data_IF_759238761533
#
_entry.id   IF_759238761533
#
_cell.length_a   1.000
_cell.length_b   1.000
_cell.length_c   1.000
_cell.angle_alpha   90.00
_cell.angle_beta   90.00
_cell.angle_gamma   90.00
#
_symmetry.space_group_name_H-M   'P 1'
#
loop_
_entity.id
_entity.type
_entity.pdbx_description
1 polymer ?
#
# COMPACT_ATOMS: atom_id res chain seq x y z
N UNK A 1 -12.65 -24.73 -17.19
CA UNK A 1 -11.77 -24.70 -15.43
C UNK A 1 -11.88 -22.94 -15.76
N UNK A 2 -12.11 -22.03 -14.92
CA UNK A 2 -11.26 -20.58 -15.20
C UNK A 2 -10.05 -20.46 -14.86
N UNK A 3 -8.58 -19.51 -15.88
CA UNK A 3 -7.81 -19.71 -15.29
C UNK A 3 -7.25 -18.44 -14.12
N UNK A 4 -6.50 -19.82 -13.66
CA UNK A 4 -5.61 -19.60 -11.90
C UNK A 4 -5.89 -17.71 -11.95
N UNK A 5 -6.27 -16.87 -11.02
CA UNK A 5 -5.83 -15.40 -11.25
C UNK A 5 -4.32 -15.46 -10.67
N UNK A 6 -3.56 -14.62 -11.48
CA UNK A 6 -2.43 -14.02 -11.27
C UNK A 6 -2.11 -14.49 -9.44
N UNK A 7 -2.53 -13.92 -8.63
CA UNK A 7 -2.60 -14.24 -7.13
C UNK A 7 -2.36 -15.50 -6.84
N UNK A 8 -3.35 -16.11 -7.29
CA UNK A 8 -2.98 -17.91 -6.79
C UNK A 8 -1.85 -18.60 -7.43
N UNK A 9 -1.92 -18.04 -9.04
CA UNK A 9 -0.70 -18.66 -9.78
C UNK A 9 0.57 -18.92 -9.16
N UNK A 10 0.81 -17.14 -8.24
CA UNK A 10 2.14 -16.76 -7.87
C UNK A 10 2.00 -17.72 -6.09
N UNK A 11 1.40 -17.24 -5.51
CA UNK A 11 0.96 -18.57 -4.35
C UNK A 11 1.27 -19.98 -4.56
N UNK A 12 0.93 -20.68 -5.51
CA UNK A 12 1.19 -21.80 -5.81
C UNK A 12 2.43 -21.91 -6.63
N UNK A 13 2.79 -21.09 -7.13
CA UNK A 13 4.33 -21.23 -8.05
C UNK A 13 5.33 -21.28 -6.93
N UNK A 14 5.27 -20.30 -5.70
CA UNK A 14 5.94 -19.80 -5.20
C UNK A 14 6.26 -20.40 -4.04
N UNK A 15 5.29 -21.26 -3.11
CA UNK A 15 5.15 -21.08 -1.89
C UNK A 15 4.54 -22.96 -1.80
N UNK A 16 4.13 -23.32 -2.85
CA UNK A 16 3.43 -24.43 -3.01
C UNK A 16 1.53 -24.71 -2.46
N UNK A 17 1.25 -23.32 -2.66
CA UNK A 17 0.21 -22.94 -1.62
C UNK A 17 -1.01 -23.98 -2.71
N UNK A 18 -1.42 -25.17 -2.56
CA UNK A 18 -2.11 -25.46 -3.33
C UNK A 18 -3.41 -25.80 -2.42
N UNK A 19 -4.79 -25.99 -3.27
CA UNK A 19 -6.10 -25.84 -2.54
C UNK A 19 -6.20 -26.85 -1.74
N UNK A 20 -5.56 -28.38 -1.25
CA UNK A 20 -4.84 -29.54 -0.38
C UNK A 20 -4.26 -27.99 0.96
N UNK A 21 -3.56 -27.96 0.82
CA UNK A 21 -2.99 -26.98 1.92
C UNK A 21 -3.91 -26.05 2.70
N UNK A 22 -4.46 -25.31 1.61
CA UNK A 22 -5.86 -24.22 2.08
C UNK A 22 -6.97 -25.37 2.99
N UNK A 23 -7.14 -26.31 2.28
CA UNK A 23 -8.10 -27.14 3.20
C UNK A 23 -8.06 -27.28 4.28
N UNK A 24 -6.44 -27.83 4.34
CA UNK A 24 -5.85 -28.94 5.96
C UNK A 24 -6.00 -27.42 6.68
N UNK A 25 -5.46 -26.85 6.07
CA UNK A 25 -5.39 -25.26 7.28
C UNK A 25 -6.67 -25.11 7.71
N UNK A 26 -7.48 -24.76 6.93
CA UNK A 26 -9.13 -24.20 7.10
C UNK A 26 -9.98 -25.42 8.03
N UNK A 27 -9.42 -26.71 7.65
CA UNK A 27 -10.22 -27.47 8.62
C UNK A 27 -9.73 -27.91 10.33
N UNK A 28 -8.79 -26.95 10.28
CA UNK A 28 -8.22 -27.21 11.32
C UNK A 28 -8.37 -25.89 12.23
N UNK A 29 -9.10 -24.71 11.88
CA UNK A 29 -9.33 -23.51 12.26
C UNK A 29 -10.58 -23.59 12.49
N UNK A 30 -11.65 -24.15 11.38
CA UNK A 30 -13.20 -24.04 11.07
C UNK A 30 -13.43 -25.26 12.06
N UNK A 31 -13.59 -25.03 13.33
CA UNK A 31 -14.40 -26.19 14.09
C UNK A 31 -15.67 -26.11 14.37
N UNK A 32 -16.34 -27.08 15.17
CA UNK A 32 -17.68 -26.70 15.54
C UNK A 32 -18.39 -25.80 15.52
N UNK A 33 -17.65 -24.76 17.00
CA UNK A 33 -17.63 -23.17 17.00
C UNK A 33 -17.04 -22.06 17.10
N UNK A 34 -16.36 -22.34 15.70
CA UNK A 34 -16.09 -21.48 15.13
C UNK A 34 -16.64 -20.59 13.76
N UNK A 35 -17.80 -19.75 14.07
CA UNK A 35 -18.75 -19.42 13.23
C UNK A 35 -17.95 -18.81 11.46
N UNK A 36 -17.00 -18.04 11.77
CA UNK A 36 -16.17 -17.92 10.73
C UNK A 36 -14.68 -17.78 10.63
N UNK A 37 -14.09 -18.20 9.83
CA UNK A 37 -12.06 -18.30 9.56
C UNK A 37 -12.06 -17.80 8.32
N UNK A 38 -10.96 -17.00 8.23
CA UNK A 38 -10.28 -16.67 7.21
C UNK A 38 -8.36 -16.89 7.20
N UNK A 39 -7.97 -16.98 5.81
CA UNK A 39 -6.66 -17.28 5.85
C UNK A 39 -6.29 -15.94 5.25
N UNK A 40 -5.01 -15.41 5.35
CA UNK A 40 -4.70 -13.87 4.46
C UNK A 40 -3.57 -14.28 4.26
N UNK A 41 -3.21 -14.46 3.06
CA UNK A 41 -1.49 -14.05 2.86
C UNK A 41 -1.25 -13.04 2.20
N UNK A 42 -0.07 -12.33 2.35
CA UNK A 42 0.79 -11.16 1.73
C UNK A 42 1.84 -11.39 1.27
N UNK A 43 1.67 -11.13 -0.20
CA UNK A 43 3.81 -11.06 -0.56
C UNK A 43 3.90 -9.28 -0.52
N UNK A 44 4.67 -8.37 -0.19
CA UNK A 44 4.79 -7.31 -0.26
C UNK A 44 6.17 -6.80 -0.88
N UNK A 45 6.55 -5.81 -2.04
CA UNK A 45 7.50 -5.70 -2.65
C UNK A 45 7.77 -3.67 -2.39
N UNK A 46 8.56 -3.98 -1.63
CA UNK A 46 8.52 -2.43 -1.29
C UNK A 46 10.28 -1.88 -1.97
N UNK A 47 10.17 -0.80 -2.91
CA UNK A 47 11.53 0.11 -2.96
C UNK A 47 11.19 1.89 -2.99
N UNK A 48 12.39 1.98 -2.76
CA UNK A 48 12.89 3.87 -2.27
C UNK A 48 13.65 3.85 -2.81
N UNK A 49 13.53 5.05 -4.02
CA UNK A 49 15.29 6.12 -4.20
C UNK A 49 14.68 7.59 -3.64
N UNK A 50 15.95 7.50 -3.22
CA UNK A 50 15.77 9.07 -2.76
C UNK A 50 17.25 9.59 -3.35
N UNK A 51 17.25 11.14 -4.08
CA UNK A 51 18.22 11.79 -4.55
C UNK A 51 18.02 13.60 -3.82
N UNK A 52 18.88 14.21 -3.64
CA UNK A 52 19.33 15.20 -2.55
C UNK A 52 20.44 16.01 -3.32
N UNK A 53 20.74 16.69 -3.31
CA UNK A 53 22.15 17.66 -4.21
C UNK A 53 22.60 16.89 -5.63
N UNK A 54 22.15 16.46 -6.34
CA UNK A 54 22.11 15.65 -7.44
C UNK A 54 22.51 14.61 -7.47
N UNK A 55 22.79 14.22 -5.60
CA UNK A 55 23.12 12.77 -5.95
C UNK A 55 22.24 11.82 -5.00
N UNK A 56 22.58 10.54 -5.74
CA UNK A 56 21.74 9.63 -5.02
C UNK A 56 21.73 9.53 -3.40
N UNK A 57 21.07 9.51 -2.04
CA UNK A 57 21.51 9.29 -1.16
C UNK A 57 21.20 8.36 -0.53
N UNK A 58 19.95 7.73 -0.84
CA UNK A 58 19.33 6.29 -0.66
C UNK A 58 18.67 5.73 -1.88
N UNK A 59 18.87 4.48 -1.53
CA UNK A 59 18.40 3.13 -2.25
C UNK A 59 17.91 1.95 -1.29
N UNK A 60 16.59 2.02 -1.81
CA UNK A 60 16.16 0.26 -0.78
C UNK A 60 15.13 -0.14 -1.60
N UNK A 61 15.35 -1.51 -0.90
CA UNK A 61 14.39 -2.72 -1.85
C UNK A 61 14.21 -3.94 -0.49
N UNK A 62 13.05 -3.67 -0.43
CA UNK A 62 12.70 -4.71 0.78
C UNK A 62 12.00 -5.69 0.26
N UNK A 63 11.22 -6.70 0.77
CA UNK A 63 10.19 -8.11 0.49
C UNK A 63 9.49 -8.06 2.15
N UNK A 64 8.88 -8.04 2.35
CA UNK A 64 7.89 -8.99 3.22
C UNK A 64 6.73 -9.48 2.91
N UNK A 65 6.51 -11.14 3.48
CA UNK A 65 5.66 -11.58 3.09
C UNK A 65 5.31 -12.43 4.73
N UNK A 66 4.27 -13.22 4.37
CA UNK A 66 3.48 -13.80 5.27
C UNK A 66 1.65 -14.22 5.25
N UNK A 67 1.25 -15.13 6.40
CA UNK A 67 0.21 -15.76 6.58
C UNK A 67 -0.28 -15.24 7.85
N UNK A 68 -1.63 -14.33 7.56
CA UNK A 68 -2.65 -14.85 8.81
C UNK A 68 -3.40 -15.42 8.83
N UNK A 69 -3.85 -15.81 9.95
CA UNK A 69 -5.39 -16.90 10.58
C UNK A 69 -6.32 -16.18 11.23
N UNK A 70 -7.01 -15.92 11.35
CA UNK A 70 -8.14 -15.42 11.87
C UNK A 70 -9.21 -16.32 12.14
N UNK A 71 -9.82 -16.63 13.72
CA UNK A 71 -11.02 -17.88 14.07
C UNK A 71 -11.74 -17.05 14.44
N UNK A 72 -12.75 -17.05 14.13
CA UNK A 72 -14.02 -15.95 14.84
C UNK A 72 -14.91 -16.72 15.70
N UNK A 73 -15.10 -16.85 16.95
CA UNK A 73 -16.52 -17.15 17.61
C UNK A 73 -17.39 -16.94 18.74
N UNK A 74 -18.47 -16.39 18.23
CA UNK A 74 -19.03 -15.41 18.82
C UNK A 74 -18.67 -14.13 18.74
N UNK A 75 -18.20 -13.68 20.07
CA UNK A 75 -17.84 -11.71 20.46
C UNK A 75 -16.76 -12.10 19.67
N UNK A 76 -15.60 -13.41 20.27
CA UNK A 76 -14.26 -13.21 20.51
C UNK A 76 -13.73 -13.67 18.83
N UNK A 77 -12.33 -13.08 19.20
CA UNK A 77 -11.35 -13.37 17.65
C UNK A 77 -10.29 -13.61 17.97
N UNK A 78 -9.98 -14.65 17.21
CA UNK A 78 -8.44 -15.17 17.67
C UNK A 78 -7.56 -15.21 16.28
N UNK A 79 -6.16 -14.72 16.02
CA UNK A 79 -5.34 -13.82 15.17
C UNK A 79 -4.08 -14.71 15.34
N UNK A 80 -3.30 -15.22 14.48
CA UNK A 80 -1.90 -15.91 14.17
C UNK A 80 -1.45 -15.54 13.30
N UNK A 81 -0.13 -15.65 12.89
CA UNK A 81 0.35 -15.25 12.17
C UNK A 81 1.96 -15.75 11.71
N UNK A 82 2.44 -16.15 10.68
CA UNK A 82 3.98 -16.32 10.50
C UNK A 82 4.07 -15.59 8.67
N UNK A 83 5.77 -15.59 9.28
CA UNK A 83 6.06 -14.49 7.78
C UNK A 83 6.77 -16.11 6.77
N UNK A 84 7.10 -17.09 7.72
CA UNK A 84 6.87 -18.24 6.79
C UNK A 84 5.90 -19.08 6.24
N UNK A 85 5.70 -19.25 4.95
CA UNK A 85 4.45 -19.65 4.15
C UNK A 85 4.49 -21.08 3.69
N UNK A 86 4.39 -21.77 4.82
CA UNK A 86 4.54 -23.28 4.96
C UNK A 86 3.23 -24.06 5.28
N UNK A 87 2.95 -24.93 4.76
CA UNK A 87 2.16 -25.99 5.48
C UNK A 87 2.29 -26.07 6.69
N UNK A 88 2.98 -26.23 7.25
CA UNK A 88 3.46 -26.34 8.81
C UNK A 88 3.10 -24.89 10.02
N UNK A 89 3.53 -24.26 9.50
CA UNK A 89 3.34 -22.46 10.20
C UNK A 89 1.64 -22.37 9.78
N UNK A 90 1.32 -22.86 8.75
CA UNK A 90 -0.05 -22.35 8.49
C UNK A 90 -1.54 -23.20 9.73
N UNK A 91 -1.10 -24.59 9.60
CA UNK A 91 -1.47 -25.00 10.13
C UNK A 91 -1.19 -24.92 11.83
N UNK A 92 0.04 -24.30 12.37
CA UNK A 92 0.27 -23.83 13.78
C UNK A 92 -0.38 -22.68 13.77
N UNK A 93 -0.14 -21.87 12.82
CA UNK A 93 -1.16 -20.55 13.04
C UNK A 93 -2.91 -20.61 13.05
N UNK A 94 -3.57 -21.62 12.40
CA UNK A 94 -4.64 -22.09 12.61
C UNK A 94 -5.09 -22.59 13.85
N UNK A 95 -4.12 -23.63 14.63
CA UNK A 95 -4.33 -23.72 15.96
C UNK A 95 -3.99 -23.03 16.89
N UNK A 96 -3.45 -22.17 16.67
CA UNK A 96 -2.97 -20.99 17.88
C UNK A 96 -4.94 -19.90 17.53
N UNK A 97 -5.38 -19.57 16.45
CA UNK A 97 -5.96 -18.52 16.37
C UNK A 97 -7.31 -19.10 16.96
N UNK A 98 -7.78 -20.22 16.32
CA UNK A 98 -8.78 -21.19 17.26
C UNK A 98 -8.71 -21.60 18.97
N UNK A 99 -7.18 -21.64 19.46
CA UNK A 99 -7.09 -21.55 20.33
C UNK A 99 -7.60 -20.40 21.51
N UNK A 100 -7.08 -19.15 20.79
CA UNK A 100 -7.35 -18.06 21.28
C UNK A 100 -8.60 -17.32 21.38
N UNK A 101 -9.51 -17.82 20.02
CA UNK A 101 -10.82 -17.50 20.24
C UNK A 101 -11.63 -18.88 20.90
N UNK A 102 -11.11 -19.22 21.70
CA UNK A 102 -11.30 -20.27 22.94
C UNK A 102 -12.63 -21.51 22.50
N UNK A 103 -11.83 -21.72 21.57
CA UNK A 103 -13.00 -22.90 20.17
C UNK A 103 -12.35 -24.37 20.56
N UNK A 104 -13.09 -25.27 21.40
CA UNK A 104 -12.36 -26.81 21.66
C UNK A 104 -12.04 -27.26 20.25
N UNK A 105 -11.31 -28.22 20.12
CA UNK A 105 -10.52 -28.87 19.22
C UNK A 105 -12.21 -29.95 18.86
N UNK A 106 -12.33 -29.94 17.12
CA UNK A 106 -13.32 -31.05 16.61
C UNK A 106 -13.32 -30.72 15.22
N UNK A 107 -13.34 -31.67 14.52
CA UNK A 107 -14.10 -31.59 13.15
C UNK A 107 -15.06 -30.77 12.97
N UNK A 108 -14.63 -29.40 11.79
CA UNK A 108 -15.88 -28.38 11.40
C UNK A 108 -16.06 -29.08 9.81
N UNK A 109 -17.57 -28.81 9.20
CA UNK A 109 -17.62 -28.83 7.72
C UNK A 109 -16.60 -27.86 7.51
N UNK A 110 -15.80 -27.97 6.25
CA UNK A 110 -15.40 -26.67 5.61
C UNK A 110 -15.37 -27.31 3.85
N UNK A 111 -16.85 -26.38 3.28
CA UNK A 111 -16.96 -26.28 1.71
C UNK A 111 -15.61 -26.89 1.01
N UNK A 112 -15.93 -27.35 -0.23
CA UNK A 112 -14.95 -27.34 -0.71
C UNK A 112 -14.62 -25.85 -1.69
N UNK A 113 -13.10 -25.61 -1.72
CA UNK A 113 -12.88 -24.15 -2.17
C UNK A 113 -13.10 -24.03 -3.51
N UNK A 114 -13.94 -22.67 -4.06
CA UNK A 114 -14.69 -22.02 -4.92
C UNK A 114 -13.78 -20.82 -5.44
N UNK A 115 -13.14 -20.85 -6.51
CA UNK A 115 -12.44 -19.47 -6.93
C UNK A 115 -13.76 -18.60 -7.46
N UNK A 116 -13.41 -17.48 -6.16
CA UNK A 116 -14.54 -16.58 -6.19
C UNK A 116 -14.68 -15.72 -7.55
N UNK A 117 -16.10 -14.81 -7.55
CA UNK A 117 -16.42 -14.81 -9.32
C UNK A 117 -15.26 -13.02 -9.61
N UNK A 118 -15.04 -13.66 -10.46
CA UNK A 118 -13.50 -12.14 -11.42
C UNK A 118 -13.91 -11.60 -10.61
N UNK A 119 -13.21 -10.63 -9.85
CA UNK A 119 -13.30 -9.11 -9.24
C UNK A 119 -12.90 -8.42 -10.29
N UNK A 120 -13.13 -7.09 -10.84
CA UNK A 120 -12.82 -6.18 -11.84
C UNK A 120 -11.47 -6.49 -11.37
N UNK A 121 -10.29 -6.17 -12.26
CA UNK A 121 -9.10 -5.24 -12.71
C UNK A 121 -9.33 -4.25 -12.58
N UNK A 122 -8.84 -3.81 -11.39
CA UNK A 122 -9.46 -2.30 -10.72
C UNK A 122 -7.73 -1.55 -11.18
N UNK A 123 -6.97 -2.06 -10.98
CA UNK A 123 -5.15 -1.97 -11.53
C UNK A 123 -4.40 -2.57 -12.60
N UNK A 124 -4.79 -2.99 -13.58
CA UNK A 124 -4.30 -3.47 -15.07
C UNK A 124 -2.78 -2.79 -14.61
N UNK A 125 -1.60 -3.73 -14.47
CA UNK A 125 -0.22 -3.60 -14.88
C UNK A 125 0.47 -4.52 -15.15
N UNK A 126 1.07 -4.49 -16.37
CA UNK A 126 1.21 -5.38 -16.91
C UNK A 126 3.30 -5.93 -16.34
N UNK A 127 3.50 -4.71 -16.44
CA UNK A 127 4.82 -3.76 -15.85
C UNK A 127 4.87 -3.52 -14.46
N UNK A 128 4.99 -4.07 -13.32
CA UNK A 128 4.83 -3.22 -12.13
C UNK A 128 6.60 -2.10 -12.03
N UNK A 129 6.12 -1.19 -10.94
CA UNK A 129 7.21 0.27 -11.24
C UNK A 129 8.53 -0.62 -10.54
N UNK A 130 8.44 -2.03 -9.52
CA UNK A 130 9.30 -2.79 -9.09
C UNK A 130 10.35 -3.36 -10.04
N UNK A 131 9.70 -3.83 -10.92
CA UNK A 131 10.19 -4.32 -11.57
C UNK A 131 11.60 -2.79 -13.31
N UNK A 132 10.83 -2.24 -12.45
CA UNK A 132 11.90 -1.02 -13.67
C UNK A 132 12.79 -1.06 -12.91
N UNK A 133 14.00 -1.03 -13.91
CA UNK A 133 15.53 -0.79 -13.70
C UNK A 133 16.08 0.10 -12.72
N UNK A 134 16.35 -0.11 -11.81
CA UNK A 134 17.10 1.25 -11.13
C UNK A 134 17.95 2.20 -11.68
N UNK A 135 18.86 1.79 -12.52
CA UNK A 135 19.22 3.05 -13.40
C UNK A 135 18.08 4.07 -13.92
N UNK A 136 16.70 3.36 -14.46
CA UNK A 136 16.01 4.31 -14.91
C UNK A 136 15.36 5.00 -14.18
N UNK A 137 15.04 4.71 -13.04
CA UNK A 137 14.06 5.46 -11.90
C UNK A 137 15.22 6.37 -11.54
N UNK A 138 16.88 6.29 -11.40
CA UNK A 138 17.77 6.92 -11.10
C UNK A 138 17.40 8.31 -12.35
N UNK A 139 17.61 7.54 -13.23
CA UNK A 139 17.80 8.65 -14.38
C UNK A 139 16.48 9.88 -14.59
N UNK A 140 15.54 8.96 -13.98
CA UNK A 140 13.87 10.42 -13.94
C UNK A 140 14.07 10.84 -12.67
N UNK A 141 14.96 10.88 -11.46
CA UNK A 141 15.12 11.90 -10.68
C UNK A 141 16.49 12.81 -10.84
N UNK A 142 16.99 12.44 -11.86
CA UNK A 142 18.29 13.12 -12.32
C UNK A 142 17.71 14.36 -13.27
N UNK A 143 16.76 13.72 -14.06
CA UNK A 143 15.93 14.61 -14.99
C UNK A 143 15.18 16.00 -14.16
N UNK A 144 14.46 15.60 -13.17
CA UNK A 144 13.76 16.42 -11.82
C UNK A 144 14.65 16.89 -11.49
N UNK A 145 15.65 16.57 -10.88
CA UNK A 145 16.71 17.48 -10.43
C UNK A 145 17.05 18.42 -11.02
N UNK A 146 17.55 18.46 -12.62
CA UNK A 146 17.75 19.40 -13.36
C UNK A 146 16.42 20.06 -13.59
N UNK A 147 15.71 20.16 -14.11
CA UNK A 147 14.49 20.97 -14.11
C UNK A 147 13.82 21.89 -13.13
N UNK A 148 13.79 20.98 -12.04
CA UNK A 148 13.45 21.93 -10.58
C UNK A 148 14.50 23.28 -10.52
N UNK A 149 15.96 22.74 -11.09
CA UNK A 149 16.97 23.91 -10.79
C UNK A 149 16.96 25.00 -11.82
N UNK A 150 16.78 24.55 -12.79
CA UNK A 150 17.01 25.36 -14.19
C UNK A 150 15.52 26.55 -14.23
N UNK A 151 14.53 26.24 -12.93
CA UNK A 151 13.29 26.83 -13.10
C UNK A 151 13.30 28.42 -12.62
N UNK A 152 14.12 28.60 -11.41
CA UNK A 152 14.96 29.79 -10.98
C UNK A 152 16.48 29.76 -10.20
N UNK A 153 16.87 30.69 -10.27
CA UNK A 153 18.43 30.40 -9.83
C UNK A 153 18.09 30.90 -8.25
N UNK A 154 17.09 31.17 -7.51
CA UNK A 154 17.25 31.05 -6.19
C UNK A 154 16.99 29.31 -5.46
N UNK A 155 16.90 28.54 -6.31
CA UNK A 155 16.64 27.22 -5.73
C UNK A 155 17.96 26.69 -5.75
N UNK A 156 18.04 26.75 -4.67
CA UNK A 156 19.67 25.78 -3.76
C UNK A 156 19.17 24.57 -3.55
N UNK A 157 18.34 23.89 -3.50
CA UNK A 157 18.59 22.45 -3.15
C UNK A 157 17.04 22.06 -3.99
N UNK A 158 17.39 20.68 -4.53
CA UNK A 158 16.45 19.81 -4.84
C UNK A 158 16.27 18.54 -4.50
N UNK A 159 15.05 18.48 -3.62
CA UNK A 159 14.80 16.53 -2.99
C UNK A 159 13.98 16.40 -3.90
N UNK A 160 14.73 14.74 -4.58
CA UNK A 160 13.27 14.50 -5.16
C UNK A 160 12.87 12.44 -4.72
N UNK A 161 11.96 12.15 -4.57
CA UNK A 161 12.06 10.71 -4.07
C UNK A 161 10.76 9.97 -5.22
N UNK A 162 11.45 8.68 -5.40
CA UNK A 162 10.67 7.60 -6.25
C UNK A 162 10.54 6.48 -5.18
N UNK A 163 8.89 6.09 -4.81
CA UNK A 163 9.12 4.55 -3.63
C UNK A 163 7.50 3.75 -4.59
N UNK A 164 7.74 2.62 -4.40
CA UNK A 164 6.55 2.02 -4.88
C UNK A 164 6.74 0.98 -4.20
N UNK A 165 5.73 0.17 -4.14
CA UNK A 165 4.66 -0.68 -3.66
C UNK A 165 4.32 -1.95 -4.71
N UNK A 166 4.60 -3.17 -4.53
CA UNK A 166 3.67 -4.44 -5.39
C UNK A 166 3.34 -5.06 -4.21
N UNK A 167 2.46 -5.18 -4.05
CA UNK A 167 1.51 -6.38 -2.94
C UNK A 167 0.90 -7.57 -3.51
N UNK A 168 0.94 -8.60 -3.19
CA UNK A 168 -0.04 -9.85 -4.07
C UNK A 168 -0.32 -10.39 -2.89
N UNK A 169 -1.83 -10.38 -2.59
CA UNK A 169 -2.94 -10.86 -1.62
C UNK A 169 -3.79 -12.11 -2.35
N UNK A 170 -3.98 -12.84 -0.86
CA UNK A 170 -4.87 -14.21 -1.31
C UNK A 170 -5.32 -14.46 -0.05
N UNK A 171 -7.28 -14.38 -0.43
CA UNK A 171 -7.42 -14.54 0.79
C UNK A 171 -8.40 -15.74 0.68
N UNK A 172 -8.24 -16.98 1.54
CA UNK A 172 -9.30 -18.08 1.73
C UNK A 172 -10.06 -17.78 2.55
N UNK A 173 -10.97 -18.50 2.58
CA UNK A 173 -12.49 -17.95 4.09
C UNK A 173 -12.89 -19.40 4.25
N UNK A 174 -13.60 -19.66 5.21
CA UNK A 174 -14.42 -21.11 5.42
C UNK A 174 -15.43 -21.46 4.91
N UNK A 175 -16.52 -20.20 4.01
CA UNK A 175 -17.32 -20.43 3.38
C UNK A 175 -16.74 -21.40 1.88
N UNK A 176 -15.67 -21.31 1.65
CA UNK A 176 -15.03 -22.01 0.67
C UNK A 176 -14.68 -20.92 -0.73
N UNK A 177 -14.46 -19.40 -0.25
CA UNK A 177 -14.08 -18.62 -1.51
C UNK A 177 -12.91 -18.21 -1.38
N UNK A 178 -12.60 -18.59 -2.30
CA UNK A 178 -10.49 -17.86 -2.75
C UNK A 178 -10.53 -16.74 -3.76
N UNK A 179 -10.21 -15.52 -2.94
CA UNK A 179 -10.16 -14.45 -3.79
C UNK A 179 -9.01 -13.88 -3.90
N UNK A 180 -8.25 -13.31 -4.79
CA UNK A 180 -6.95 -12.97 -5.06
C UNK A 180 -6.94 -11.33 -5.47
N UNK A 181 -5.89 -10.67 -5.04
CA UNK A 181 -6.08 -9.30 -5.73
C UNK A 181 -4.23 -8.61 -5.40
N UNK A 182 -3.96 -8.32 -6.64
CA UNK A 182 -2.79 -7.39 -7.15
C UNK A 182 -2.42 -5.89 -6.61
N UNK A 183 -2.34 -5.42 -5.94
CA UNK A 183 -2.22 -3.77 -5.62
C UNK A 183 -0.77 -3.15 -5.80
N UNK A 184 -0.70 -3.04 -6.77
CA UNK A 184 0.64 -1.61 -7.22
C UNK A 184 0.66 -0.29 -6.76
N UNK A 185 1.41 0.04 -5.89
CA UNK A 185 1.36 1.45 -5.65
C UNK A 185 2.76 1.98 -5.84
N UNK A 186 2.57 3.53 -6.51
CA UNK A 186 4.11 4.30 -6.88
C UNK A 186 3.25 5.75 -6.17
N UNK A 187 4.57 6.14 -5.76
CA UNK A 187 4.29 7.98 -5.63
C UNK A 187 6.19 8.64 -6.17
N UNK A 188 5.86 9.57 -6.67
CA UNK A 188 6.86 10.57 -7.25
C UNK A 188 6.53 11.79 -6.49
N UNK A 189 7.29 12.39 -5.38
CA UNK A 189 7.69 13.43 -4.10
C UNK A 189 8.86 14.49 -4.70
N UNK A 190 8.70 15.70 -5.39
CA UNK A 190 9.77 16.44 -5.35
C UNK A 190 9.53 17.94 -4.09
N UNK A 191 10.82 17.88 -3.39
CA UNK A 191 10.87 19.06 -2.67
C UNK A 191 11.41 19.94 -2.94
N UNK A 192 11.43 21.19 -3.55
CA UNK A 192 12.84 22.12 -3.41
C UNK A 192 12.72 23.15 -2.68
N UNK A 193 14.29 23.76 -2.20
CA UNK A 193 14.10 25.06 -1.58
C UNK A 193 14.68 26.39 -2.22
N UNK A 194 13.97 27.33 -1.95
CA UNK A 194 14.21 28.49 -2.45
C UNK A 194 15.19 29.58 -1.24
N UNK A 195 16.25 30.28 -2.19
CA UNK A 195 16.46 31.27 -0.92
C UNK A 195 16.94 32.58 -1.58
N UNK A 196 16.74 33.32 -0.55
CA UNK A 196 16.92 35.30 -0.91
C UNK A 196 16.93 35.80 -0.03
N UNK A 197 18.16 36.79 0.34
CA UNK A 197 18.24 37.66 0.90
C UNK A 197 18.28 37.25 2.56
N UNK A 198 18.53 36.01 2.75
CA UNK A 198 18.77 35.38 4.06
C UNK A 198 16.99 34.53 4.36
N UNK A 199 16.07 34.96 3.89
CA UNK A 199 15.15 34.18 3.70
C UNK A 199 15.20 32.66 3.26
N UNK A 200 14.95 31.35 3.72
CA UNK A 200 14.93 29.86 3.29
C UNK A 200 13.23 29.88 3.26
N UNK A 201 12.81 28.82 1.83
CA UNK A 201 11.54 28.59 1.80
C UNK A 201 11.46 27.54 1.22
N UNK A 202 10.26 26.34 1.28
CA UNK A 202 10.24 25.27 0.89
C UNK A 202 8.95 25.39 -0.23
N UNK A 203 8.79 24.56 -1.29
CA UNK A 203 7.82 24.19 -1.91
C UNK A 203 7.76 22.55 -2.65
N UNK A 204 6.91 22.32 -1.98
CA UNK A 204 6.72 20.95 -2.60
C UNK A 204 5.45 20.29 -3.44
N UNK A 205 5.67 19.21 -4.18
CA UNK A 205 4.81 18.67 -5.35
C UNK A 205 4.98 17.58 -5.69
N UNK A 206 4.09 16.49 -5.71
CA UNK A 206 4.39 14.87 -6.14
C UNK A 206 2.51 14.41 -6.36
N UNK A 207 2.79 13.05 -6.55
CA UNK A 207 1.72 12.65 -6.99
C UNK A 207 2.02 10.77 -7.14
N UNK A 208 0.92 10.24 -7.51
CA UNK A 208 1.22 8.88 -7.83
C UNK A 208 -0.25 7.90 -7.63
N UNK A 209 -0.20 6.81 -7.54
CA UNK A 209 -1.75 5.74 -7.34
C UNK A 209 -1.05 4.61 -7.96
N UNK A 210 -2.10 3.98 -8.18
CA UNK A 210 -1.85 2.52 -8.66
C UNK A 210 -1.91 2.30 -10.00
N UNK A 211 -1.25 2.23 -10.88
CA UNK A 211 -0.59 1.96 -12.27
C UNK A 211 0.95 1.89 -12.30
N UNK A 212 1.23 1.92 -13.19
CA UNK A 212 2.62 1.42 -14.22
C UNK A 212 3.21 2.34 -13.81
N UNK A 213 5.02 1.98 -14.05
CA UNK A 213 5.79 3.28 -14.14
C UNK A 213 5.82 4.54 -15.27
N UNK A 214 5.12 4.01 -16.15
CA UNK A 214 5.03 5.13 -17.45
C UNK A 214 4.25 5.93 -16.89
N UNK A 215 3.24 6.16 -15.98
CA UNK A 215 2.53 6.78 -15.79
C UNK A 215 2.98 8.83 -14.94
N UNK A 216 3.97 8.16 -14.44
CA UNK A 216 5.14 9.32 -14.36
C UNK A 216 5.67 10.09 -15.54
N UNK A 217 5.92 9.14 -16.84
CA UNK A 217 6.15 9.88 -17.80
C UNK A 217 5.53 10.65 -19.00
N UNK A 218 3.89 10.05 -19.06
CA UNK A 218 3.19 9.85 -19.66
C UNK A 218 2.78 12.06 -19.58
N UNK A 219 2.08 12.87 -20.49
CA UNK A 219 1.75 14.38 -20.40
C UNK A 219 2.92 14.89 -19.45
N UNK A 220 3.88 14.36 -19.56
CA UNK A 220 5.40 14.83 -19.14
C UNK A 220 5.18 15.37 -17.04
N UNK A 221 4.53 14.49 -16.69
CA UNK A 221 4.01 14.88 -15.02
C UNK A 221 5.26 15.18 -14.43
N UNK A 222 5.78 14.09 -14.50
CA UNK A 222 7.18 14.42 -13.75
C UNK A 222 7.73 15.76 -13.61
N UNK A 223 8.01 16.03 -14.68
CA UNK A 223 8.21 17.75 -15.18
C UNK A 223 7.32 18.87 -14.55
N UNK A 224 6.09 18.67 -14.43
CA UNK A 224 5.04 19.58 -14.21
C UNK A 224 5.35 19.26 -12.31
N UNK A 225 5.53 17.87 -12.05
CA UNK A 225 5.99 18.25 -10.32
C UNK A 225 7.01 18.68 -9.82
N UNK A 226 8.44 18.75 -10.66
CA UNK A 226 9.59 19.61 -10.46
C UNK A 226 9.24 20.71 -10.90
N UNK A 227 8.65 21.19 -11.55
CA UNK A 227 8.44 22.96 -12.17
C UNK A 227 7.28 23.58 -10.63
N UNK A 228 6.42 22.87 -10.18
CA UNK A 228 5.80 23.51 -9.39
C UNK A 228 5.67 23.25 -8.09
N UNK A 229 7.12 22.41 -8.14
CA UNK A 229 7.40 22.24 -6.68
C UNK A 229 8.23 23.49 -6.17
N UNK A 230 9.26 23.93 -7.25
CA UNK A 230 9.84 24.95 -7.53
C UNK A 230 9.16 26.24 -7.76
N UNK A 231 7.99 26.28 -8.04
CA UNK A 231 7.61 27.70 -8.21
C UNK A 231 6.88 28.08 -6.86
N UNK A 232 5.95 27.08 -5.81
CA UNK A 232 5.83 26.96 -4.79
C UNK A 232 6.58 27.50 -3.37
N UNK A 233 8.51 26.78 -3.76
CA UNK A 233 8.94 27.40 -3.10
C UNK A 233 9.95 28.88 -3.57
N UNK A 234 10.08 29.05 -5.05
CA UNK A 234 10.17 30.99 -5.20
C UNK A 234 8.90 31.61 -4.70
N UNK A 235 7.47 31.39 -4.77
CA UNK A 235 6.49 31.82 -4.68
C UNK A 235 6.21 32.38 -2.93
N UNK A 236 7.02 31.09 -2.01
CA UNK A 236 7.03 31.20 -0.52
C UNK A 236 7.99 32.35 0.05
N UNK A 237 8.77 32.22 -1.25
CA UNK A 237 9.83 34.00 -0.36
C UNK A 237 9.01 35.23 -0.78
N UNK A 238 8.07 35.26 -1.01
CA UNK A 238 6.91 36.39 -0.99
C UNK A 238 5.98 36.35 0.77
N UNK A 239 5.93 35.26 1.13
CA UNK A 239 5.06 34.84 1.83
C UNK A 239 4.91 35.61 2.97
N UNK A 240 3.71 36.45 3.58
CA UNK A 240 3.51 37.24 4.65
C UNK A 240 3.28 36.49 5.68
N UNK A 241 2.26 36.85 6.86
CA UNK A 241 1.99 35.97 7.99
C UNK A 241 1.15 36.10 7.87
N UNK A 242 -0.05 34.63 8.11
CA UNK A 242 -1.43 34.12 8.26
C UNK A 242 -2.29 35.18 9.30
N UNK A 243 -2.92 35.65 8.83
CA UNK A 243 -3.68 36.58 10.58
C UNK A 243 -4.31 35.60 11.53
N UNK A 244 -4.39 35.75 12.38
CA UNK A 244 -4.45 35.21 13.70
C UNK A 244 -5.69 35.82 14.37
N UNK A 245 -7.11 34.59 14.46
CA UNK A 245 -8.26 35.03 15.33
C UNK A 245 -8.93 34.43 14.14
N UNK A 246 -10.52 34.59 15.18
CA UNK A 246 -11.86 34.34 14.48
C UNK A 246 -11.91 34.68 13.48
N UNK A 247 -12.27 33.97 12.15
CA UNK A 247 -12.47 34.26 11.14
C UNK A 247 -13.36 33.49 10.26
N UNK A 248 -14.23 34.17 9.40
CA UNK A 248 -15.24 32.58 8.15
C UNK A 248 -13.99 32.16 7.14
N UNK A 249 -13.75 30.99 7.72
CA UNK A 249 -13.49 30.15 6.45
C UNK A 249 -13.91 28.95 5.53
N UNK A 250 -13.67 29.20 4.26
CA UNK A 250 -14.45 28.67 3.13
C UNK A 250 -13.46 27.23 2.86
N UNK A 251 -13.73 26.04 3.62
CA UNK A 251 -12.89 24.88 3.02
C UNK A 251 -12.99 24.50 1.53
N UNK A 252 -11.95 23.93 0.36
CA UNK A 252 -12.19 23.83 -0.76
C UNK A 252 -12.35 21.92 -0.65
N UNK A 253 -12.32 21.24 -2.14
CA UNK A 253 -11.98 20.15 -2.09
C UNK A 253 -10.67 20.14 -1.91
N UNK A 254 -10.64 18.53 -1.44
CA UNK A 254 -8.89 17.61 -1.09
C UNK A 254 -8.86 17.98 0.38
N UNK A 255 -8.26 18.31 0.88
CA UNK A 255 -7.49 18.19 2.39
C UNK A 255 -8.67 18.47 2.99
N UNK A 256 -9.17 19.02 2.89
CA UNK A 256 -10.34 19.42 3.88
C UNK A 256 -11.24 17.74 4.20
N UNK A 257 -11.12 17.54 3.36
CA UNK A 257 -12.06 16.03 2.82
C UNK A 257 -11.40 15.14 4.66
N UNK A 258 -10.29 14.86 4.71
CA UNK A 258 -9.06 14.57 5.83
C UNK A 258 -10.14 15.00 7.12
N UNK A 259 -10.28 16.70 7.01
CA UNK A 259 -11.18 17.01 8.54
C UNK A 259 -12.25 16.44 8.67
N UNK A 260 -13.01 16.24 7.63
CA UNK A 260 -14.18 15.79 7.39
C UNK A 260 -14.25 14.23 8.07
N UNK A 261 -13.18 13.81 7.99
CA UNK A 261 -12.89 12.21 8.55
C UNK A 261 -12.70 12.05 9.58
N UNK A 262 -12.03 12.74 10.16
CA UNK A 262 -11.65 12.54 11.66
C UNK A 262 -12.69 13.54 12.85
N UNK A 263 -13.43 14.61 12.32
CA UNK A 263 -14.74 15.03 12.93
C UNK A 263 -15.88 14.29 12.70
N UNK A 264 -16.39 13.20 11.72
CA UNK A 264 -17.11 12.41 11.94
C UNK A 264 -16.75 11.39 11.29
N UNK A 265 -16.06 10.74 10.61
CA UNK A 265 -15.97 9.28 9.88
C UNK A 265 -15.58 8.42 11.21
N UNK A 266 -14.70 8.82 12.11
CA UNK A 266 -14.63 7.68 13.25
C UNK A 266 -15.88 7.58 13.97
N UNK A 267 -16.68 8.56 13.90
CA UNK A 267 -17.82 8.74 14.87
C UNK A 267 -18.42 7.47 14.38
N UNK A 268 -18.46 7.40 13.29
CA UNK A 268 -19.54 6.93 12.46
C UNK A 268 -19.05 4.94 12.23
N UNK A 269 -17.90 4.44 12.77
CA UNK A 269 -17.44 3.11 13.24
C UNK A 269 -18.27 2.31 13.81
N UNK A 270 -18.36 0.64 13.15
CA UNK A 270 -19.43 0.31 13.78
C UNK A 270 -18.62 -0.34 15.26
N UNK A 271 -17.80 -0.48 15.62
CA UNK A 271 -17.43 -0.67 16.98
C UNK A 271 -17.86 0.48 17.87
N UNK A 272 -17.45 1.78 17.18
CA UNK A 272 -18.39 2.62 18.53
C UNK A 272 -19.61 2.49 18.47
N UNK A 273 -20.39 2.38 17.21
CA UNK A 273 -21.76 2.38 17.02
C UNK A 273 -22.15 0.60 17.93
N UNK A 274 -21.86 0.10 17.98
CA UNK A 274 -22.37 -0.91 18.14
C UNK A 274 -22.50 -1.18 20.43
N UNK A 275 -21.77 -0.34 20.98
CA UNK A 275 -21.65 -0.24 22.49
C UNK A 275 -22.89 0.39 23.18
#
# INVERSE_FOLDING_TARGET
>A
MAEPKQSEKFYLERFGVTDRELLAAMGRVKVRDVDYADLYFEHTVDESISMEESLVKRASKSISQGVGVRATAAEKTGYAYSDEITLRQLEQAADTARYIARSPAGAGFVPAIRVGRPGRDLYPVLVPATEVATPEKVALLERIDKVARAYDPRIKNVMASFTTEYKIVLIANSEGELVGDVQPLSRLQVTCIAEENGQRQAGSFGGGGRGEYTFFLEDNRWERYAKEAARQAVLNLKAVDAPAGPMVVVLGSGWPGILLHEAIGHGLEADFNRK
#
